data_IF_169618356240
#
_entry.id   IF_169618356240
#
_cell.length_a   1.000
_cell.length_b   1.000
_cell.length_c   1.000
_cell.angle_alpha   90.00
_cell.angle_beta   90.00
_cell.angle_gamma   90.00
#
_symmetry.space_group_name_H-M   'P 1'
#
loop_
_entity.id
_entity.type
_entity.pdbx_description
1 polymer ?
#
# COMPACT_ATOMS: atom_id res chain seq x y z
N UNK A 1 -0.44 -2.80 -16.18
CA UNK A 1 -0.97 -3.29 -14.89
C UNK A 1 -0.14 -2.07 -14.08
N UNK A 2 -1.16 -1.93 -12.43
CA UNK A 2 -0.65 -1.34 -11.78
C UNK A 2 -0.10 -2.00 -10.62
N UNK A 3 0.75 -1.30 -9.81
CA UNK A 3 1.79 -1.85 -8.48
C UNK A 3 1.30 -1.06 -7.36
N UNK A 4 0.38 -1.72 -6.26
CA UNK A 4 0.29 -1.21 -5.29
C UNK A 4 1.08 -1.31 -4.17
N UNK A 5 1.32 -0.46 -3.05
CA UNK A 5 2.03 -0.67 -2.03
C UNK A 5 1.04 -0.04 -0.74
N UNK A 6 1.48 -0.74 -0.06
CA UNK A 6 0.64 -1.31 1.61
C UNK A 6 1.14 -0.95 2.44
N UNK A 7 1.24 0.18 3.63
CA UNK A 7 1.85 -0.58 4.61
C UNK A 7 3.30 0.32 4.68
N UNK A 8 4.13 -1.18 5.52
CA UNK A 8 5.61 -1.20 5.79
C UNK A 8 6.03 -0.34 7.02
N UNK A 9 7.54 -0.19 7.23
CA UNK A 9 8.04 0.40 8.88
C UNK A 9 8.81 1.47 7.94
N UNK A 10 7.84 2.91 8.81
CA UNK A 10 8.90 4.28 8.75
C UNK A 10 10.21 3.69 8.48
N UNK A 11 11.37 4.55 8.61
CA UNK A 11 12.54 5.08 9.19
C UNK A 11 12.44 5.44 10.31
N UNK A 12 11.40 6.24 11.18
CA UNK A 12 11.31 5.67 12.79
C UNK A 12 10.94 4.51 13.66
N UNK A 13 10.64 3.38 12.53
CA UNK A 13 9.80 1.69 13.01
C UNK A 13 8.60 1.88 13.24
N UNK A 14 8.19 3.14 12.97
CA UNK A 14 6.50 3.11 12.74
C UNK A 14 6.24 1.86 11.90
N UNK A 15 5.24 1.32 11.96
CA UNK A 15 4.11 1.01 11.15
C UNK A 15 3.00 1.74 10.71
N UNK A 16 3.00 1.73 9.03
CA UNK A 16 2.44 2.92 7.87
C UNK A 16 1.02 2.23 7.66
N UNK A 17 0.47 3.63 7.86
CA UNK A 17 -0.85 3.55 7.15
C UNK A 17 -1.08 3.64 5.69
N UNK A 18 0.52 3.95 5.10
CA UNK A 18 0.21 4.85 3.48
C UNK A 18 -0.01 3.51 2.67
N UNK A 19 -0.66 4.11 1.65
CA UNK A 19 -1.13 3.52 0.11
C UNK A 19 -0.66 4.59 -0.64
N UNK A 20 0.18 3.19 -1.72
CA UNK A 20 0.80 4.33 -2.84
C UNK A 20 0.13 3.01 -3.96
N UNK A 21 0.19 4.07 -5.36
CA UNK A 21 -0.20 3.63 -6.53
C UNK A 21 1.22 4.03 -7.51
N UNK A 22 2.04 2.69 -7.88
CA UNK A 22 2.52 2.84 -9.38
C UNK A 22 1.87 2.96 -10.51
N UNK A 23 1.90 3.80 -11.18
CA UNK A 23 1.42 3.98 -12.70
C UNK A 23 2.54 4.12 -13.67
N UNK A 24 2.84 3.16 -14.18
CA UNK A 24 3.97 2.72 -15.14
C UNK A 24 4.11 3.59 -16.08
N UNK A 25 2.70 3.75 -17.02
CA UNK A 25 2.79 4.64 -18.42
C UNK A 25 3.37 6.25 -17.73
N UNK A 26 3.43 6.40 -16.31
CA UNK A 26 3.79 7.85 -16.22
C UNK A 26 5.00 7.81 -15.63
N UNK A 27 5.41 7.03 -15.10
CA UNK A 27 6.73 6.30 -14.15
C UNK A 27 6.57 7.02 -13.12
N UNK A 28 4.94 7.03 -11.94
CA UNK A 28 5.08 7.57 -10.71
C UNK A 28 4.69 7.27 -9.56
N UNK A 29 4.97 7.48 -8.27
CA UNK A 29 4.41 6.97 -7.04
C UNK A 29 2.88 8.03 -6.92
N UNK A 30 1.82 7.73 -7.17
CA UNK A 30 0.50 8.59 -6.78
C UNK A 30 0.15 7.75 -5.17
N UNK A 31 -0.31 9.16 -4.22
CA UNK A 31 -0.76 8.67 -3.04
C UNK A 31 -2.49 8.59 -2.82
N UNK A 32 -2.56 7.61 -2.30
CA UNK A 32 -3.84 7.08 -1.99
C UNK A 32 -4.25 7.40 -0.78
N UNK A 33 -5.58 7.09 -0.37
CA UNK A 33 -6.21 6.74 1.01
C UNK A 33 -5.85 5.89 1.85
N UNK A 34 -5.35 6.64 2.58
CA UNK A 34 -4.92 5.30 3.82
C UNK A 34 -5.96 4.51 4.66
N UNK A 35 -4.73 3.37 5.09
CA UNK A 35 -5.33 2.72 6.27
C UNK A 35 -5.90 2.87 7.44
N UNK A 36 -7.23 2.43 7.84
CA UNK A 36 -7.56 2.65 9.13
C UNK A 36 -6.88 2.71 10.42
N UNK A 37 -5.58 1.68 9.96
CA UNK A 37 -4.85 1.42 10.94
C UNK A 37 -3.60 0.58 10.42
N UNK A 38 -2.32 1.24 10.54
CA UNK A 38 -1.21 1.21 10.53
C UNK A 38 -1.00 0.00 10.37
N UNK A 39 -0.28 -0.67 9.24
CA UNK A 39 0.54 -2.17 9.33
C UNK A 39 1.85 -2.25 8.67
N UNK A 40 2.29 -3.40 9.32
CA UNK A 40 3.83 -3.92 8.66
C UNK A 40 3.75 -5.43 9.14
N UNK A 41 4.53 -6.07 8.15
CA UNK A 41 4.47 -7.66 8.09
C UNK A 41 3.66 -8.55 7.95
N UNK A 42 2.68 -7.51 7.18
CA UNK A 42 1.12 -7.97 6.67
C UNK A 42 1.19 -8.75 5.37
N UNK A 43 0.36 -9.95 5.02
CA UNK A 43 0.30 -10.15 4.21
C UNK A 43 -1.25 -9.73 3.32
N UNK A 44 -0.94 -9.52 2.00
CA UNK A 44 -2.12 -9.07 0.91
C UNK A 44 -2.27 -9.92 -0.32
N UNK A 45 -3.70 -9.85 -0.68
CA UNK A 45 -4.06 -10.58 -1.88
C UNK A 45 -4.92 -9.75 -2.34
N UNK A 46 -5.74 -10.47 -3.77
CA UNK A 46 -6.51 -9.71 -4.10
C UNK A 46 -7.97 -10.68 -4.02
N UNK A 47 -8.94 -10.21 -4.06
CA UNK A 47 -10.12 -11.16 -3.90
C UNK A 47 -11.13 -9.79 -5.07
N UNK A 48 -11.12 -10.02 -6.09
CA UNK A 48 -12.36 -9.78 -7.21
C UNK A 48 -11.59 -8.04 -7.25
N UNK A 49 -12.17 -6.95 -7.74
CA UNK A 49 -11.90 -5.62 -7.53
C UNK A 49 -11.33 -5.36 -6.08
N UNK A 50 -10.53 -5.64 -5.13
CA UNK A 50 -10.53 -5.21 -3.77
C UNK A 50 -8.87 -5.91 -3.88
N UNK A 51 -8.31 -5.21 -2.70
CA UNK A 51 -7.30 -5.68 -1.88
C UNK A 51 -7.37 -5.84 -0.70
N UNK A 52 -6.97 -6.89 -0.30
CA UNK A 52 -7.24 -7.51 1.20
C UNK A 52 -6.30 -7.28 1.71
N UNK A 53 -5.58 -6.74 3.40
CA UNK A 53 -4.23 -6.94 3.98
C UNK A 53 -4.83 -7.24 5.16
N UNK A 54 -3.79 -8.66 5.42
CA UNK A 54 -4.02 -8.89 6.61
C UNK A 54 -2.60 -9.18 7.58
#
# INVERSE_FOLDING_TARGET
GKVYALGGMGADTTPQASVRLYEPTKDQWLPLTSMPTPRYGAFSFLRGNKIYVL
#
